data_IF_058708851789
#
_entry.id   IF_058708851789
#
_cell.length_a   1.000
_cell.length_b   1.000
_cell.length_c   1.000
_cell.angle_alpha   90.00
_cell.angle_beta   90.00
_cell.angle_gamma   90.00
#
_symmetry.space_group_name_H-M   'P 1'
#
loop_
_entity.id
_entity.type
_entity.pdbx_description
1 polymer ?
#
# COMPACT_ATOMS: atom_id res chain seq x y z
N UNK A 1 -20.35 28.63 -7.70
CA UNK A 1 -19.92 27.81 -6.71
C UNK A 1 -18.08 28.62 -7.23
N UNK A 2 -17.63 28.80 -6.06
CA UNK A 2 -16.49 29.66 -5.82
C UNK A 2 -15.34 28.29 -6.26
N UNK A 3 -14.15 28.77 -7.31
CA UNK A 3 -13.29 27.64 -7.56
C UNK A 3 -12.44 27.66 -6.57
N UNK A 4 -12.36 26.46 -5.99
CA UNK A 4 -11.44 25.92 -4.91
C UNK A 4 -9.53 26.30 -6.05
N UNK A 5 -9.19 26.61 -5.05
CA UNK A 5 -7.59 27.02 -5.38
C UNK A 5 -6.77 25.27 -5.00
N UNK A 6 -6.37 24.96 -5.92
CA UNK A 6 -5.51 23.69 -6.14
C UNK A 6 -3.82 23.49 -4.97
N UNK A 7 -3.55 23.04 -4.32
CA UNK A 7 -2.22 23.51 -3.69
C UNK A 7 -1.43 21.89 -3.83
N UNK A 8 -0.55 21.94 -4.48
CA UNK A 8 0.20 20.37 -4.28
C UNK A 8 1.77 21.05 -3.13
N UNK A 9 1.79 20.64 -2.30
CA UNK A 9 3.27 21.14 -1.68
C UNK A 9 4.10 19.94 -0.98
N UNK A 10 5.37 19.90 -0.97
CA UNK A 10 6.62 18.74 -0.76
C UNK A 10 6.11 18.80 0.65
N UNK A 11 6.30 20.05 1.31
CA UNK A 11 6.51 20.15 2.87
C UNK A 11 5.10 20.85 3.65
N UNK A 12 4.92 20.03 4.47
CA UNK A 12 3.92 20.88 5.64
C UNK A 12 4.33 20.53 7.11
N UNK A 13 3.61 21.55 7.69
CA UNK A 13 3.97 21.79 9.04
C UNK A 13 2.84 22.19 9.30
N UNK A 14 2.44 21.14 10.81
CA UNK A 14 1.32 22.06 11.43
C UNK A 14 1.55 22.66 12.57
N UNK A 15 1.27 23.94 13.33
CA UNK A 15 1.24 24.75 14.02
C UNK A 15 0.33 24.64 15.23
N UNK A 16 0.75 23.67 15.86
CA UNK A 16 -0.16 23.59 17.41
C UNK A 16 -0.09 24.61 17.83
N UNK A 17 -1.33 24.79 18.53
CA UNK A 17 -1.57 26.05 19.58
C UNK A 17 -0.43 25.74 21.37
N UNK A 18 -0.17 26.27 21.99
CA UNK A 18 1.07 26.58 23.18
C UNK A 18 -0.12 24.92 23.63
N UNK A 19 0.72 23.78 24.27
CA UNK A 19 0.30 23.21 25.22
C UNK A 19 -1.07 22.15 24.79
N UNK A 20 -1.41 21.76 23.68
CA UNK A 20 -2.38 21.35 22.45
C UNK A 20 -1.22 19.83 22.09
N UNK A 21 -2.28 19.05 22.31
CA UNK A 21 -1.72 17.86 21.07
C UNK A 21 -2.72 18.12 19.91
N UNK A 22 -1.76 17.17 18.63
CA UNK A 22 -2.89 16.15 17.60
C UNK A 22 -4.04 15.59 17.84
N UNK A 23 -4.48 14.81 19.30
CA UNK A 23 -5.60 14.48 19.87
C UNK A 23 -6.86 15.29 20.13
N UNK A 24 -6.39 16.59 20.27
CA UNK A 24 -6.90 17.28 21.24
C UNK A 24 -7.44 18.84 20.64
N UNK A 25 -6.42 19.47 19.48
CA UNK A 25 -6.51 20.24 18.96
C UNK A 25 -6.99 20.26 17.70
N UNK A 26 -7.50 20.07 16.91
CA UNK A 26 -8.67 19.87 15.68
C UNK A 26 -9.84 20.09 16.06
N UNK A 27 -10.34 20.56 17.35
CA UNK A 27 -11.84 20.67 17.21
C UNK A 27 -12.27 21.75 18.13
N UNK A 28 -10.88 23.05 18.55
CA UNK A 28 -11.58 24.09 19.26
C UNK A 28 -10.72 25.12 19.18
N UNK A 29 -10.43 25.22 18.17
CA UNK A 29 -9.27 26.37 17.66
C UNK A 29 -8.82 26.17 16.34
N UNK A 30 -8.77 27.29 15.34
CA UNK A 30 -8.26 27.01 14.08
C UNK A 30 -6.48 26.63 14.34
N UNK A 31 -6.87 25.49 13.26
CA UNK A 31 -5.17 25.31 13.02
C UNK A 31 -4.38 25.81 11.88
N UNK A 32 -3.26 26.51 11.91
CA UNK A 32 -2.37 27.37 10.79
C UNK A 32 -1.86 26.20 10.45
N UNK A 33 -1.59 25.86 9.33
CA UNK A 33 -0.54 24.77 8.33
C UNK A 33 0.07 25.91 7.40
N UNK A 34 1.35 25.21 7.72
CA UNK A 34 2.64 26.10 6.77
C UNK A 34 3.04 25.24 5.86
N UNK A 35 3.59 25.28 4.02
CA UNK A 35 3.44 25.01 3.55
C UNK A 35 4.41 25.51 2.31
N UNK A 36 5.07 24.64 1.39
CA UNK A 36 6.23 25.43 0.73
C UNK A 36 6.19 26.42 0.40
N UNK A 37 7.28 27.03 0.68
CA UNK A 37 7.89 29.07 0.24
C UNK A 37 6.90 29.73 0.86
N UNK A 38 6.55 29.37 2.82
CA UNK A 38 6.07 29.76 3.89
C UNK A 38 4.28 29.67 3.66
N UNK A 39 4.22 29.91 2.39
CA UNK A 39 2.79 29.87 2.30
C UNK A 39 1.60 29.41 3.69
N UNK A 40 0.72 30.03 3.86
CA UNK A 40 -0.30 29.53 5.09
C UNK A 40 -1.51 29.42 4.88
N UNK A 41 -2.12 28.27 5.29
CA UNK A 41 -3.77 27.75 5.02
C UNK A 41 -4.10 27.40 6.44
N UNK A 42 -5.54 27.22 6.50
CA UNK A 42 -6.07 27.23 7.99
C UNK A 42 -7.30 26.30 7.94
N UNK A 43 -7.11 25.30 8.89
CA UNK A 43 -7.81 24.23 8.92
C UNK A 43 -9.18 24.82 10.17
N UNK A 44 -10.20 25.26 9.84
CA UNK A 44 -11.07 25.98 10.97
C UNK A 44 -11.62 25.34 12.47
N UNK A 45 -11.48 25.84 13.14
CA UNK A 45 -12.31 25.13 14.12
C UNK A 45 -13.34 24.75 14.15
N UNK A 46 -14.11 23.76 14.42
CA UNK A 46 -15.46 22.86 14.36
C UNK A 46 -15.42 22.08 12.43
N UNK A 47 -14.55 22.42 11.65
CA UNK A 47 -14.92 21.36 10.24
C UNK A 47 -14.75 19.94 11.18
N UNK A 48 -15.95 19.47 10.53
CA UNK A 48 -16.32 18.02 10.86
C UNK A 48 -15.12 17.32 10.66
N UNK A 49 -13.72 17.42 9.89
CA UNK A 49 -13.16 16.66 9.62
C UNK A 49 -11.56 17.36 10.26
N UNK A 50 -11.66 18.19 10.81
CA UNK A 50 -10.06 19.03 11.10
C UNK A 50 -9.80 18.36 12.26
N UNK A 51 -10.05 17.41 13.41
CA UNK A 51 -9.18 16.06 13.78
C UNK A 51 -8.37 15.12 13.05
N UNK A 52 -8.82 14.70 12.03
CA UNK A 52 -8.33 13.87 11.55
C UNK A 52 -7.44 14.44 10.30
N UNK A 53 -8.05 15.22 9.77
CA UNK A 53 -6.81 16.05 8.76
C UNK A 53 -5.52 16.19 9.13
N UNK A 54 -5.84 17.20 10.88
CA UNK A 54 -4.74 17.59 11.61
C UNK A 54 -3.47 16.11 11.97
N UNK A 55 -4.36 15.09 11.70
CA UNK A 55 -3.26 14.05 12.39
C UNK A 55 -2.66 13.97 11.13
N UNK A 56 -3.27 13.40 9.94
CA UNK A 56 -3.09 13.16 8.58
C UNK A 56 -1.92 14.40 8.30
N UNK A 57 -2.04 15.13 8.56
CA UNK A 57 -1.11 16.68 8.35
C UNK A 57 0.37 15.86 8.96
N UNK A 58 0.53 15.90 10.26
CA UNK A 58 1.18 15.69 11.15
C UNK A 58 2.41 14.30 10.77
N UNK A 59 1.44 13.32 10.05
CA UNK A 59 2.17 12.35 9.81
C UNK A 59 2.78 12.40 8.75
N UNK A 60 2.20 13.07 7.52
CA UNK A 60 2.80 13.86 6.45
C UNK A 60 4.14 14.76 6.93
N UNK A 61 4.06 15.69 7.49
CA UNK A 61 5.13 16.44 8.42
C UNK A 61 6.30 15.37 8.90
N UNK A 62 6.04 14.19 9.34
CA UNK A 62 6.92 13.77 10.33
C UNK A 62 7.30 12.15 9.04
N UNK A 63 7.14 11.97 8.08
CA UNK A 63 7.52 10.97 6.50
C UNK A 63 7.88 12.32 5.96
N UNK A 64 8.15 13.02 5.84
CA UNK A 64 8.73 14.14 5.28
C UNK A 64 7.72 13.69 3.64
N UNK A 65 6.70 13.58 3.37
CA UNK A 65 6.08 13.24 2.46
C UNK A 65 4.97 14.33 1.91
N UNK A 66 4.71 14.83 0.12
CA UNK A 66 3.85 15.54 0.08
C UNK A 66 2.26 15.88 0.22
N UNK A 67 1.79 16.65 -0.03
CA UNK A 67 0.29 17.00 0.45
C UNK A 67 -0.32 17.55 -0.95
N UNK A 68 -1.32 17.09 -0.89
CA UNK A 68 -2.40 18.08 -1.83
C UNK A 68 -3.57 18.42 -1.30
N UNK A 69 -3.97 19.55 -1.14
CA UNK A 69 -5.04 20.57 -0.76
C UNK A 69 -5.90 20.62 -1.36
N UNK A 70 -6.87 21.17 -1.33
CA UNK A 70 -7.80 22.43 -1.90
C UNK A 70 -8.34 23.32 -0.79
N UNK A 71 -8.73 24.40 -0.93
CA UNK A 71 -8.64 25.62 -0.20
C UNK A 71 -9.63 26.71 -1.00
N UNK A 72 -10.63 27.34 -0.04
CA UNK A 72 -11.50 28.33 -0.25
C UNK A 72 -10.11 29.50 -0.67
N UNK A 73 -10.54 30.25 -2.08
CA UNK A 73 -9.42 31.59 -2.10
C UNK A 73 -10.03 32.39 -1.22
N UNK A 74 -11.01 32.50 -0.76
CA UNK A 74 -11.51 33.67 0.12
C UNK A 74 -10.94 33.78 1.46
N UNK A 75 -11.51 32.39 1.84
CA UNK A 75 -10.84 31.69 3.49
C UNK A 75 -9.44 31.34 3.87
N UNK A 76 -8.74 30.61 2.96
CA UNK A 76 -7.66 29.71 2.87
C UNK A 76 -8.43 28.61 3.89
N UNK A 77 -9.53 28.44 3.98
CA UNK A 77 -9.92 27.43 4.59
C UNK A 77 -9.52 25.64 3.41
N UNK A 78 -8.98 24.88 4.44
CA UNK A 78 -9.05 23.40 3.87
C UNK A 78 -10.10 22.63 3.86
N UNK A 79 -10.61 22.52 2.20
CA UNK A 79 -11.68 21.75 2.16
C UNK A 79 -11.53 20.26 1.46
N UNK A 80 -10.75 19.88 1.14
CA UNK A 80 -10.20 18.80 0.51
C UNK A 80 -8.79 18.69 1.39
N UNK A 81 -8.57 17.51 1.37
CA UNK A 81 -6.79 16.72 1.85
C UNK A 81 -7.09 15.21 0.67
N UNK A 82 -5.85 15.59 0.45
CA UNK A 82 -5.61 14.30 -0.12
C UNK A 82 -4.23 13.48 0.33
N UNK A 83 -3.73 12.44 0.15
CA UNK A 83 -1.78 12.13 0.66
C UNK A 83 -1.53 11.47 -0.57
N UNK A 84 -0.79 12.32 -1.65
CA UNK A 84 -0.06 11.91 -3.05
C UNK A 84 0.94 10.74 -2.59
N UNK A 85 0.46 10.03 -4.05
CA UNK A 85 1.69 8.71 -4.43
C UNK A 85 3.01 9.52 -5.03
N UNK A 86 3.85 9.21 -4.60
CA UNK A 86 5.55 9.50 -4.91
C UNK A 86 5.98 8.69 -5.72
N UNK A 87 6.41 8.54 -6.64
CA UNK A 87 7.26 7.84 -7.58
C UNK A 87 7.41 7.52 -8.93
N UNK A 88 8.39 6.99 -9.47
CA UNK A 88 8.96 7.25 -10.56
C UNK A 88 7.98 6.77 -12.27
N UNK A 89 7.65 6.83 -12.79
CA UNK A 89 6.75 6.09 -13.76
C UNK A 89 7.81 5.22 -14.97
N UNK A 90 7.38 3.93 -14.29
CA UNK A 90 7.81 2.53 -15.29
C UNK A 90 7.71 2.61 -16.71
N UNK A 91 6.52 2.29 -16.62
CA UNK A 91 5.96 1.65 -18.17
C UNK A 91 4.38 3.22 -18.44
N UNK A 92 4.65 3.29 -19.53
CA UNK A 92 3.44 3.74 -20.05
C UNK A 92 2.78 3.04 -20.99
N UNK A 93 1.52 2.14 -20.85
CA UNK A 93 1.05 1.62 -22.30
C UNK A 93 -0.55 2.51 -22.45
N UNK A 94 -0.54 2.85 -23.81
CA UNK A 94 -1.68 3.57 -24.52
C UNK A 94 -3.01 2.48 -24.57
N UNK A 95 -4.08 2.85 -24.01
CA UNK A 95 -5.18 2.19 -24.09
C UNK A 95 -6.27 3.13 -24.91
N UNK A 96 -7.60 2.29 -24.90
CA UNK A 96 -8.78 2.73 -25.35
C UNK A 96 -9.34 3.82 -24.50
N UNK A 97 -9.04 4.15 -23.26
CA UNK A 97 -9.79 4.51 -22.19
C UNK A 97 -8.37 5.54 -22.11
N UNK A 98 -7.49 5.67 -21.82
CA UNK A 98 -6.48 6.67 -21.58
C UNK A 98 -5.06 6.17 -21.74
N UNK A 99 -4.26 6.54 -21.14
CA UNK A 99 -2.95 5.81 -20.93
C UNK A 99 -2.63 5.61 -18.86
N UNK A 100 -2.50 4.03 -19.31
CA UNK A 100 -2.33 2.80 -17.87
C UNK A 100 -0.91 2.95 -18.33
N UNK A 101 -0.13 3.35 -16.33
CA UNK A 101 1.00 3.16 -16.09
C UNK A 101 0.88 3.05 -15.13
N UNK A 102 2.07 2.36 -14.27
CA UNK A 102 2.83 1.96 -13.21
C UNK A 102 3.61 2.87 -12.42
N UNK A 103 4.14 3.29 -11.25
CA UNK A 103 5.07 3.56 -10.50
C UNK A 103 5.61 2.72 -9.76
N UNK A 104 7.33 3.10 -9.72
CA UNK A 104 8.30 1.90 -8.96
C UNK A 104 7.95 2.07 -7.49
N UNK A 105 7.59 2.81 -6.84
CA UNK A 105 6.87 2.44 -5.41
C UNK A 105 5.18 2.10 -5.66
N UNK A 106 5.22 1.48 -6.59
CA UNK A 106 3.55 0.99 -5.82
C UNK A 106 3.32 -0.29 -6.83
N UNK A 107 2.13 -1.31 -6.58
CA UNK A 107 2.12 -2.51 -6.89
C UNK A 107 0.72 -2.38 -8.26
N UNK A 108 0.33 -0.59 -8.08
CA UNK A 108 -1.43 -0.73 -8.54
C UNK A 108 -0.79 0.18 -9.69
N UNK A 109 -2.03 -0.24 -10.50
CA UNK A 109 -2.16 0.38 -11.81
C UNK A 109 -2.71 1.67 -11.41
N UNK A 110 -2.17 3.10 -12.45
CA UNK A 110 -3.04 4.54 -13.03
C UNK A 110 -3.45 4.16 -14.20
N UNK A 111 -4.47 5.30 -14.27
CA UNK A 111 -4.96 5.67 -15.18
C UNK A 111 -4.86 7.14 -15.39
N UNK A 112 -4.42 7.90 -16.63
CA UNK A 112 -4.76 8.87 -17.02
C UNK A 112 -5.94 8.83 -18.19
N UNK A 113 -7.30 9.19 -17.97
CA UNK A 113 -8.67 9.02 -18.80
C UNK A 113 -8.33 9.92 -19.80
N UNK A 114 -8.76 9.72 -21.17
CA UNK A 114 -8.63 10.69 -22.44
C UNK A 114 -9.70 11.61 -21.92
N UNK A 115 -10.69 11.44 -20.96
CA UNK A 115 -11.69 12.55 -20.73
C UNK A 115 -11.06 13.75 -20.34
N UNK A 116 -9.80 13.54 -19.25
CA UNK A 116 -9.47 14.54 -18.32
C UNK A 116 -9.24 15.53 -19.09
N UNK A 117 -9.65 17.02 -18.31
CA UNK A 117 -9.41 18.28 -19.28
C UNK A 117 -7.91 18.57 -19.86
N UNK A 118 -7.01 17.98 -18.95
CA UNK A 118 -5.75 18.25 -19.09
C UNK A 118 -4.84 17.10 -19.87
N UNK A 119 -5.61 16.32 -20.26
CA UNK A 119 -5.19 14.63 -21.05
C UNK A 119 -3.62 15.64 -21.74
N UNK A 120 -3.68 15.92 -22.97
CA UNK A 120 -2.98 16.56 -23.88
C UNK A 120 -1.54 16.58 -22.32
N UNK A 121 -1.61 18.03 -22.32
CA UNK A 121 -0.34 18.48 -20.73
C UNK A 121 0.04 17.06 -20.07
N UNK A 122 -0.71 16.43 -19.37
CA UNK A 122 -0.83 15.13 -18.44
C UNK A 122 -0.09 14.17 -19.23
N UNK A 123 -0.31 14.01 -20.26
CA UNK A 123 0.16 12.69 -21.28
C UNK A 123 1.58 13.05 -21.86
N UNK A 124 1.78 14.23 -21.95
CA UNK A 124 3.35 14.51 -22.67
C UNK A 124 4.47 14.66 -20.92
N UNK A 125 3.94 14.80 -20.07
CA UNK A 125 4.61 14.95 -18.77
C UNK A 125 4.86 13.65 -18.44
N UNK A 126 3.59 12.60 -18.40
CA UNK A 126 3.78 11.57 -17.97
C UNK A 126 4.80 10.37 -18.59
N UNK A 127 4.89 10.62 -20.19
CA UNK A 127 6.03 10.13 -21.47
C UNK A 127 7.22 10.68 -21.18
N UNK A 128 7.03 12.00 -20.65
CA UNK A 128 8.77 12.43 -20.51
C UNK A 128 9.65 11.94 -18.72
N UNK A 129 8.32 12.20 -17.73
CA UNK A 129 9.00 11.51 -16.48
C UNK A 129 9.36 9.83 -17.04
N UNK A 130 8.48 8.97 -17.63
CA UNK A 130 8.61 7.65 -18.19
C UNK A 130 10.20 7.48 -18.81
N UNK A 131 10.70 8.66 -19.78
CA UNK A 131 12.26 8.56 -20.42
C UNK A 131 12.72 9.31 -19.23
N UNK A 132 13.05 10.20 -18.68
CA UNK A 132 13.65 10.78 -18.07
C UNK A 132 14.10 9.67 -16.36
N UNK A 133 12.90 9.12 -16.25
CA UNK A 133 13.20 8.18 -14.76
C UNK A 133 12.87 9.25 -13.67
N UNK A 134 12.60 10.72 -14.19
CA UNK A 134 12.05 11.94 -13.28
C UNK A 134 11.24 11.43 -11.88
N UNK A 135 10.70 11.91 -10.78
CA UNK A 135 10.06 11.11 -9.84
C UNK A 135 8.64 12.17 -10.14
N UNK A 136 7.61 11.81 -9.96
CA UNK A 136 6.31 12.49 -9.72
C UNK A 136 5.63 12.67 -8.55
N UNK A 137 5.21 13.60 -8.26
CA UNK A 137 3.84 13.67 -6.96
C UNK A 137 2.60 13.28 -8.17
N UNK A 138 1.87 12.42 -7.44
CA UNK A 138 1.10 12.10 -8.21
C UNK A 138 -0.50 11.71 -7.63
N UNK A 139 -1.16 12.65 -7.62
CA UNK A 139 -2.73 12.33 -7.02
C UNK A 139 -3.67 12.02 -7.94
N UNK A 140 -4.48 10.92 -6.81
CA UNK A 140 -5.11 10.38 -7.63
C UNK A 140 -6.75 10.18 -6.76
N UNK A 141 -7.68 9.46 -7.71
CA UNK A 141 -8.90 9.35 -7.30
C UNK A 141 -9.51 7.37 -6.81
N UNK A 142 -9.99 7.41 -5.91
CA UNK A 142 -10.10 5.71 -5.72
C UNK A 142 -9.76 5.00 -6.39
N UNK A 143 -10.28 5.58 -7.72
CA UNK A 143 -9.68 3.70 -9.03
C UNK A 143 -8.44 4.34 -9.67
N UNK A 144 -7.82 5.04 -8.86
CA UNK A 144 -6.31 5.67 -9.48
C UNK A 144 -6.05 6.16 -10.96
N UNK A 145 -7.42 6.94 -10.98
CA UNK A 145 -7.38 7.78 -12.05
C UNK A 145 -6.80 9.12 -11.94
N UNK A 146 -6.05 9.55 -12.62
CA UNK A 146 -5.07 10.79 -12.24
C UNK A 146 -6.03 12.26 -11.89
N UNK A 147 -5.89 12.52 -10.89
CA UNK A 147 -6.09 14.26 -10.96
C UNK A 147 -5.39 15.05 -10.88
N UNK A 148 -4.44 15.24 -10.94
CA UNK A 148 -3.53 15.82 -10.70
C UNK A 148 -1.95 15.10 -10.84
N UNK A 149 -0.62 15.83 -11.46
CA UNK A 149 0.72 15.11 -11.43
C UNK A 149 1.40 16.53 -11.36
N UNK A 150 2.79 16.38 -10.55
CA UNK A 150 4.17 17.04 -10.95
C UNK A 150 5.34 16.62 -10.78
N UNK A 151 6.39 17.38 -11.57
CA UNK A 151 7.35 16.87 -11.06
C UNK A 151 8.25 17.16 -10.08
N UNK A 152 8.47 16.00 -9.14
CA UNK A 152 9.48 16.09 -7.77
C UNK A 152 10.32 16.49 -8.05
N UNK A 153 11.14 17.69 -7.52
CA UNK A 153 12.35 17.76 -7.43
C UNK A 153 13.01 17.18 -5.88
N UNK A 154 13.47 16.66 -5.70
CA UNK A 154 14.19 16.31 -4.06
C UNK A 154 15.18 17.30 -3.66
N UNK A 155 14.53 17.84 -2.32
CA UNK A 155 15.05 19.21 -1.43
C UNK A 155 15.91 18.45 -0.37
N UNK A 156 16.95 18.96 0.24
CA UNK A 156 17.83 18.45 1.39
C UNK A 156 17.07 17.67 2.54
N UNK A 157 15.60 18.48 2.85
CA UNK A 157 14.75 18.09 4.32
C UNK A 157 13.54 16.65 3.35
N UNK A 158 13.69 16.62 1.89
CA UNK A 158 12.79 15.63 2.02
C UNK A 158 12.78 14.31 2.42
N UNK A 159 11.82 13.48 2.74
CA UNK A 159 11.65 12.17 2.50
C UNK A 159 13.08 11.09 1.32
N UNK A 160 13.61 10.02 2.12
CA UNK A 160 14.42 9.47 0.42
C UNK A 160 12.55 8.60 0.05
N UNK A 161 13.33 8.91 -1.54
CA UNK A 161 12.73 8.48 -2.74
C UNK A 161 13.08 6.78 -2.40
N UNK A 162 12.47 6.05 -2.10
CA UNK A 162 12.81 4.69 -2.54
C UNK A 162 13.18 4.50 -3.41
N UNK A 163 14.18 3.29 -3.58
CA UNK A 163 14.83 2.49 -5.16
C UNK A 163 14.08 1.53 -5.06
N UNK A 164 13.07 1.96 -5.88
CA UNK A 164 12.73 0.19 -6.24
C UNK A 164 13.77 -0.49 -7.35
N UNK A 165 13.55 -1.99 -7.42
CA UNK A 165 14.66 -2.44 -8.60
C UNK A 165 14.03 -2.21 -9.54
N UNK A 166 14.36 -1.82 -10.69
CA UNK A 166 13.66 -1.82 -12.05
C UNK A 166 13.03 -3.20 -12.62
N UNK A 167 13.81 -4.14 -12.33
CA UNK A 167 13.82 -5.32 -13.11
C UNK A 167 13.18 -6.24 -11.70
N UNK A 168 11.84 -7.15 -12.69
CA UNK A 168 11.76 -8.06 -11.42
C UNK A 168 13.02 -9.31 -11.71
N UNK A 169 13.31 -9.80 -10.81
CA UNK A 169 14.46 -11.04 -11.09
C UNK A 169 13.25 -12.32 -11.75
N UNK A 170 14.13 -12.34 -13.34
CA UNK A 170 13.92 -13.25 -14.08
C UNK A 170 13.34 -14.84 -13.28
N UNK A 171 12.75 -15.66 -13.56
CA UNK A 171 12.36 -16.81 -12.28
C UNK A 171 14.03 -17.36 -12.85
N UNK A 172 14.77 -17.87 -11.92
CA UNK A 172 16.21 -18.77 -12.23
C UNK A 172 15.15 -19.95 -12.20
N UNK A 173 15.51 -21.06 -12.65
CA UNK A 173 15.24 -22.29 -12.56
C UNK A 173 16.73 -22.98 -11.48
N UNK A 174 16.29 -22.66 -10.09
CA UNK A 174 17.33 -23.06 -9.45
C UNK A 174 17.44 -24.25 -8.99
N UNK A 175 18.70 -24.83 -9.77
CA UNK A 175 18.56 -25.87 -10.39
C UNK A 175 19.53 -26.83 -8.93
N UNK A 176 19.77 -25.86 -8.19
CA UNK A 176 21.49 -26.29 -6.82
C UNK A 176 20.43 -26.11 -5.56
N UNK A 177 18.81 -25.35 -5.38
CA UNK A 177 17.90 -26.23 -4.50
C UNK A 177 18.06 -27.52 -4.47
N UNK A 178 17.87 -28.01 -5.14
CA UNK A 178 17.44 -29.62 -6.02
C UNK A 178 18.59 -30.19 -5.60
N UNK A 179 19.54 -30.12 -5.46
CA UNK A 179 20.83 -30.72 -4.91
C UNK A 179 21.18 -31.21 -3.71
N UNK A 180 20.66 -29.72 -3.06
CA UNK A 180 20.90 -29.58 -1.51
C UNK A 180 19.84 -30.31 -0.64
N UNK A 181 18.94 -30.67 -1.37
CA UNK A 181 17.17 -31.28 -1.26
C UNK A 181 17.94 -32.84 -0.75
N UNK A 182 19.04 -33.19 -1.40
CA UNK A 182 19.02 -34.55 -1.33
C UNK A 182 20.19 -34.91 -0.33
N UNK A 183 20.66 -34.30 0.22
CA UNK A 183 21.86 -34.16 1.46
C UNK A 183 21.66 -34.30 2.90
N UNK A 184 20.25 -33.67 3.11
CA UNK A 184 20.17 -33.50 4.63
C UNK A 184 18.87 -34.13 5.11
N UNK A 185 18.90 -35.71 5.96
CA UNK A 185 17.55 -36.47 5.55
C UNK A 185 17.17 -36.45 7.19
N UNK A 186 16.02 -36.46 7.03
CA UNK A 186 14.72 -36.88 7.55
C UNK A 186 14.15 -36.44 8.96
N UNK A 187 15.22 -35.10 9.43
CA UNK A 187 14.86 -34.74 10.58
C UNK A 187 14.02 -33.32 10.86
N UNK A 188 14.41 -32.55 9.45
CA UNK A 188 13.94 -30.69 9.45
C UNK A 188 12.40 -30.45 9.13
N UNK A 189 12.38 -31.60 8.10
CA UNK A 189 10.90 -31.33 7.18
C UNK A 189 9.67 -31.93 7.58
N UNK A 190 9.70 -32.87 8.41
CA UNK A 190 8.61 -32.80 9.65
C UNK A 190 8.26 -31.60 10.23
N UNK A 191 9.26 -31.34 10.67
CA UNK A 191 8.65 -30.23 12.22
C UNK A 191 8.54 -29.39 11.82
N UNK A 192 8.58 -28.36 10.48
CA UNK A 192 8.49 -26.91 10.13
C UNK A 192 6.87 -26.77 9.89
N UNK A 193 6.22 -27.67 9.30
CA UNK A 193 4.38 -27.76 9.02
C UNK A 193 3.78 -27.86 10.46
N UNK A 194 2.20 -26.55 9.79
CA UNK A 194 1.67 -26.49 11.65
C UNK A 194 0.63 -27.44 11.06
N UNK A 195 -0.65 -27.63 12.17
CA UNK A 195 -1.47 -28.26 12.04
C UNK A 195 -2.47 -26.84 11.47
N UNK A 196 -3.63 -27.33 10.41
CA UNK A 196 -4.97 -26.13 9.89
C UNK A 196 -5.75 -25.14 10.70
N UNK A 197 -5.90 -26.31 12.04
CA UNK A 197 -5.97 -25.87 13.33
C UNK A 197 -4.72 -24.33 13.64
N UNK A 198 -3.95 -24.48 13.80
CA UNK A 198 -2.48 -23.63 14.17
C UNK A 198 -2.63 -22.56 12.67
N UNK A 199 -2.64 -23.10 11.96
CA UNK A 199 -2.55 -22.25 10.43
C UNK A 199 -3.98 -21.10 10.44
N UNK A 200 -5.20 -21.57 11.19
CA UNK A 200 -6.59 -20.31 11.41
C UNK A 200 -5.62 -19.48 12.43
N UNK A 201 -5.03 -19.74 13.44
CA UNK A 201 -4.54 -19.13 14.59
C UNK A 201 -4.19 -17.89 14.35
N UNK A 202 -2.85 -18.46 13.64
CA UNK A 202 -1.88 -17.40 12.96
C UNK A 202 -2.80 -16.60 11.90
N UNK A 203 -3.58 -16.88 11.26
CA UNK A 203 -4.28 -16.17 10.39
C UNK A 203 -4.96 -14.31 11.09
N UNK A 204 -5.96 -15.73 12.45
CA UNK A 204 -6.60 -14.46 13.13
C UNK A 204 -5.78 -13.96 14.04
N UNK A 205 -4.17 -14.48 14.27
CA UNK A 205 -3.26 -13.08 14.97
C UNK A 205 -3.12 -12.08 14.23
N UNK A 206 -2.92 -13.23 12.50
CA UNK A 206 -2.65 -11.51 11.82
C UNK A 206 -3.46 -10.49 11.54
N UNK A 207 -5.01 -11.18 11.37
CA UNK A 207 -6.14 -10.38 11.43
C UNK A 207 -6.30 -9.32 12.38
N UNK A 208 -6.24 -9.95 13.63
CA UNK A 208 -6.14 -8.81 14.58
C UNK A 208 -5.15 -7.63 14.84
N UNK A 209 -4.10 -7.91 13.96
CA UNK A 209 -3.16 -6.50 14.08
C UNK A 209 -4.01 -5.58 12.95
N UNK A 210 -5.18 -6.03 12.20
CA UNK A 210 -5.32 -4.94 11.39
C UNK A 210 -5.56 -3.36 11.69
N UNK A 211 -5.65 -2.58 10.68
CA UNK A 211 -6.15 -0.39 11.60
C UNK A 211 -7.43 -0.49 11.24
N UNK A 212 -7.80 0.12 12.49
CA UNK A 212 -9.20 0.83 12.42
C UNK A 212 -9.21 2.13 11.63
N UNK A 213 -9.51 2.13 11.01
CA UNK A 213 -9.66 3.29 9.66
C UNK A 213 -10.03 4.74 10.24
N UNK A 214 -10.94 5.22 11.31
CA UNK A 214 -10.66 6.37 11.57
C UNK A 214 -9.31 6.95 12.40
N UNK A 215 -8.51 5.88 13.24
CA UNK A 215 -8.02 6.51 14.43
C UNK A 215 -6.06 5.70 13.87
N UNK A 216 -6.18 4.79 12.65
CA UNK A 216 -4.92 3.86 12.18
C UNK A 216 -3.69 4.14 13.74
N UNK A 217 -4.34 3.65 14.44
CA UNK A 217 -3.04 3.34 15.67
C UNK A 217 -1.98 2.89 15.38
N UNK A 218 -0.72 2.86 15.65
CA UNK A 218 0.11 2.25 15.57
C UNK A 218 0.46 1.97 16.56
N UNK A 219 0.98 -0.07 16.45
CA UNK A 219 1.62 -0.35 15.35
C UNK A 219 0.31 -1.12 14.68
N UNK A 220 -0.22 -0.90 13.49
CA UNK A 220 -1.42 -2.05 12.85
C UNK A 220 -1.04 -1.98 11.78
N UNK A 221 -1.76 -3.11 11.03
CA UNK A 221 -1.03 -3.19 9.29
C UNK A 221 -2.33 -3.03 8.85
N UNK A 222 -2.45 -1.81 8.01
CA UNK A 222 -3.91 -1.71 7.38
C UNK A 222 -4.23 -2.39 5.86
N UNK A 223 -4.56 -3.95 6.35
CA UNK A 223 -5.24 -4.51 5.31
C UNK A 223 -6.56 -4.14 4.68
N UNK A 224 -6.85 -2.81 5.48
CA UNK A 224 -8.62 -2.90 5.00
C UNK A 224 -7.98 -1.61 3.67
N UNK A 225 -6.60 -0.80 3.79
CA UNK A 225 -6.25 -0.23 2.59
C UNK A 225 -5.43 -1.46 1.47
N UNK A 226 -6.10 -2.09 0.51
CA UNK A 226 -6.01 -3.20 -0.20
C UNK A 226 -5.27 -2.35 -1.67
N UNK A 227 -5.58 -1.17 -1.98
CA UNK A 227 -5.18 -0.08 -3.23
C UNK A 227 -3.31 -0.44 -3.43
N UNK A 228 -2.56 -0.62 -2.54
CA UNK A 228 -1.18 -0.60 -2.22
C UNK A 228 0.07 -1.40 -1.45
N UNK A 229 1.07 -1.17 -0.72
CA UNK A 229 1.43 -1.58 0.03
C UNK A 229 1.37 -2.95 0.61
N UNK A 230 1.37 -4.06 -0.60
CA UNK A 230 1.41 -5.56 -0.12
C UNK A 230 2.39 -5.90 0.14
N UNK A 231 3.76 -5.60 -0.22
CA UNK A 231 5.30 -5.87 0.13
C UNK A 231 5.35 -5.81 1.61
N UNK A 232 4.73 -4.62 1.87
CA UNK A 232 5.22 -3.43 3.37
C UNK A 232 4.60 -5.04 4.16
N UNK A 233 2.77 -4.98 4.34
CA UNK A 233 2.29 -6.15 4.84
C UNK A 233 2.79 -7.20 5.18
N UNK A 234 3.16 -7.85 4.01
CA UNK A 234 3.26 -9.31 3.41
C UNK A 234 4.84 -9.53 4.90
N UNK A 235 5.83 -7.88 4.52
CA UNK A 235 7.13 -8.59 5.35
C UNK A 235 6.72 -8.51 7.04
N UNK A 236 5.62 -7.00 6.96
CA UNK A 236 5.19 -7.37 8.67
C UNK A 236 4.74 -8.65 9.09
N UNK A 237 3.66 -9.24 8.82
CA UNK A 237 3.21 -10.44 8.85
C UNK A 237 4.36 -11.62 8.81
N UNK A 238 5.59 -11.69 7.96
CA UNK A 238 6.43 -12.59 8.06
C UNK A 238 7.65 -12.39 9.69
N UNK A 239 7.42 -11.03 9.96
CA UNK A 239 7.90 -10.63 11.24
C UNK A 239 7.45 -11.32 12.28
N UNK A 240 6.02 -11.05 11.98
CA UNK A 240 5.34 -11.93 13.97
C UNK A 240 5.39 -12.96 13.52
N UNK A 241 4.99 -13.50 12.61
CA UNK A 241 5.01 -15.16 12.35
C UNK A 241 6.45 -15.44 12.70
N UNK A 242 7.49 -15.25 12.38
CA UNK A 242 8.68 -15.34 12.94
C UNK A 242 9.32 -15.57 14.27
N UNK A 243 8.56 -14.22 14.93
CA UNK A 243 8.16 -13.75 16.63
C UNK A 243 7.57 -15.17 17.30
N UNK A 244 6.75 -15.59 16.12
CA UNK A 244 6.01 -17.13 16.69
C UNK A 244 6.21 -17.96 16.75
N UNK A 245 7.99 -18.47 16.24
CA UNK A 245 8.44 -19.13 16.29
C UNK A 245 8.73 -20.23 14.81
N UNK A 246 7.79 -19.54 13.86
CA UNK A 246 7.63 -20.31 12.41
C UNK A 246 8.38 -19.68 11.31
N UNK A 247 8.51 -20.48 10.20
CA UNK A 247 9.43 -19.90 9.15
C UNK A 247 8.48 -19.97 7.42
N UNK A 248 7.77 -18.51 7.65
CA UNK A 248 6.98 -18.44 6.70
C UNK A 248 8.06 -18.26 5.31
N UNK A 249 7.57 -18.15 4.08
CA UNK A 249 7.94 -17.89 2.92
C UNK A 249 7.05 -16.88 2.16
N UNK A 250 7.20 -16.52 0.97
CA UNK A 250 6.66 -15.26 0.11
C UNK A 250 6.12 -16.34 -1.19
N UNK A 251 4.79 -15.90 -0.70
CA UNK A 251 4.15 -15.82 -2.85
C UNK A 251 3.90 -14.84 -3.41
N UNK A 252 4.53 -14.32 -4.33
CA UNK A 252 4.15 -13.47 -5.18
C UNK A 252 3.64 -14.01 -6.86
N UNK A 253 2.51 -13.15 -7.03
CA UNK A 253 1.78 -12.77 -8.49
C UNK A 253 2.24 -11.86 -8.86
N UNK A 254 1.88 -12.33 -10.59
CA UNK A 254 2.24 -10.99 -11.47
C UNK A 254 1.51 -10.99 -12.73
N UNK A 255 0.86 -10.10 -13.40
CA UNK A 255 -0.03 -10.39 -14.09
C UNK A 255 -0.79 -8.92 -14.53
N UNK A 256 -1.85 -9.17 -14.91
CA UNK A 256 -2.92 -7.87 -15.16
C UNK A 256 -3.76 -8.70 -14.00
N UNK A 257 -3.83 -8.21 -12.84
CA UNK A 257 -4.55 -8.60 -11.72
C UNK A 257 -5.85 -7.54 -11.34
N UNK A 258 -7.00 -8.19 -11.45
CA UNK A 258 -8.01 -7.45 -10.93
C UNK A 258 -9.11 -7.81 -10.00
N UNK A 259 -9.04 -7.47 -8.82
CA UNK A 259 -9.43 -7.96 -7.63
C UNK A 259 -10.57 -7.48 -6.79
N UNK A 260 -11.68 -7.74 -6.85
CA UNK A 260 -12.82 -7.40 -6.44
C UNK A 260 -12.89 -7.25 -4.93
N UNK A 261 -12.95 -6.29 -4.22
CA UNK A 261 -13.23 -5.97 -2.89
C UNK A 261 -14.17 -5.15 -2.21
N UNK A 262 -14.16 -5.00 -0.78
CA UNK A 262 -14.79 -4.36 0.02
C UNK A 262 -14.20 -2.83 0.47
N UNK A 263 -13.43 -3.13 0.45
CA UNK A 263 -12.35 -2.20 1.17
C UNK A 263 -11.33 -1.33 0.33
N UNK A 264 -12.49 -0.37 -1.03
CA UNK A 264 -12.29 0.29 -2.11
C UNK A 264 -13.32 0.57 -2.34
N UNK A 265 -13.98 2.23 -2.15
CA UNK A 265 -15.29 2.82 -3.08
C UNK A 265 -15.47 2.38 -4.35
N UNK A 266 -14.51 2.04 -5.14
CA UNK A 266 -14.74 1.61 -6.43
C UNK A 266 -15.59 -0.09 -6.48
N UNK A 267 -15.19 -0.67 -5.33
CA UNK A 267 -15.31 -2.27 -5.14
C UNK A 267 -14.42 -3.00 -6.55
N UNK A 268 -13.44 -2.59 -6.76
CA UNK A 268 -12.22 -3.35 -7.07
C UNK A 268 -11.30 -2.55 -6.98
N UNK A 269 -9.83 -2.99 -7.44
CA UNK A 269 -8.68 -2.64 -7.12
C UNK A 269 -7.74 -2.90 -8.31
N UNK A 270 -6.83 -2.83 -9.13
CA UNK A 270 -6.00 -2.91 -10.25
C UNK A 270 -4.86 -3.08 -9.38
N UNK A 271 -3.67 -4.10 -9.90
CA UNK A 271 -2.07 -4.70 -9.95
C UNK A 271 -1.77 -5.29 -10.68
N UNK A 272 -0.43 -4.91 -11.22
CA UNK A 272 0.64 -5.11 -11.52
C UNK A 272 1.37 -6.51 -10.88
N UNK A 273 1.11 -6.62 -9.55
CA UNK A 273 1.94 -7.81 -9.20
C UNK A 273 1.52 -7.86 -7.16
N UNK A 274 1.34 -8.77 -6.84
CA UNK A 274 0.92 -8.78 -5.45
C UNK A 274 1.70 -9.82 -4.67
N UNK A 275 1.70 -10.14 -3.17
CA UNK A 275 2.21 -10.40 -2.17
C UNK A 275 1.82 -10.95 -0.95
N UNK A 276 2.12 -12.12 -0.75
CA UNK A 276 1.66 -12.56 1.00
C UNK A 276 2.48 -13.68 1.43
N UNK A 277 2.55 -13.71 2.86
CA UNK A 277 3.21 -14.82 3.34
C UNK A 277 2.46 -15.94 2.95
N UNK A 278 2.72 -16.98 2.75
CA UNK A 278 2.86 -18.58 3.02
C UNK A 278 3.51 -19.74 4.18
N UNK A 279 2.34 -20.06 4.69
CA UNK A 279 2.84 -21.56 5.37
C UNK A 279 2.67 -22.91 5.25
N UNK A 280 3.81 -23.59 5.41
CA UNK A 280 3.53 -25.11 5.39
C UNK A 280 2.02 -25.79 6.34
N UNK A 281 1.39 -26.37 5.92
CA UNK A 281 0.16 -26.70 6.91
C UNK A 281 0.08 -27.77 6.32
N UNK A 282 0.08 -29.30 7.72
CA UNK A 282 -0.17 -30.48 7.37
C UNK A 282 -1.66 -30.76 6.82
N UNK A 283 -2.37 -31.20 5.93
CA UNK A 283 -3.72 -31.41 6.01
C UNK A 283 -4.10 -32.96 6.37
N UNK A 284 -5.20 -33.17 6.82
CA UNK A 284 -6.07 -34.04 7.56
C UNK A 284 -5.25 -35.31 7.48
N UNK A 285 -4.71 -36.09 8.31
CA UNK A 285 -4.49 -37.84 7.63
C UNK A 285 -4.92 -38.41 7.10
N UNK A 286 -4.69 -38.99 5.92
CA UNK A 286 -5.39 -40.55 4.91
C UNK A 286 -4.36 -41.52 4.88
N UNK A 287 -5.40 -43.09 5.00
CA UNK A 287 -4.66 -43.75 4.87
C UNK A 287 -4.28 -44.29 3.73
N UNK A 288 -4.79 -43.42 2.48
CA UNK A 288 -4.02 -43.71 1.05
C UNK A 288 -3.05 -42.46 0.85
N UNK A 289 -2.54 -42.00 1.63
CA UNK A 289 -1.55 -40.52 1.13
C UNK A 289 -0.48 -40.66 2.78
N UNK A 290 0.19 -40.96 3.26
CA UNK A 290 0.92 -40.54 3.83
C UNK A 290 1.97 -39.35 3.44
N UNK A 291 1.31 -38.62 4.57
CA UNK A 291 2.59 -37.20 4.75
C UNK A 291 1.59 -36.03 3.04
N UNK A 292 0.47 -35.87 3.76
CA UNK A 292 0.08 -34.21 2.86
C UNK A 292 0.01 -33.73 3.28
N UNK A 293 1.57 -32.29 2.79
CA UNK A 293 1.61 -31.13 3.11
C UNK A 293 0.90 -30.09 1.94
N UNK A 294 0.49 -28.75 2.48
CA UNK A 294 0.09 -27.66 1.42
C UNK A 294 0.90 -26.80 1.87
N UNK A 295 0.97 -25.61 1.13
CA UNK A 295 1.24 -24.07 1.32
C UNK A 295 -0.05 -23.92 1.20
N UNK A 296 0.04 -23.16 2.85
CA UNK A 296 -1.34 -21.90 2.38
C UNK A 296 -0.92 -20.30 2.43
N UNK A 297 -1.85 -19.71 1.62
CA UNK A 297 -1.24 -18.20 1.94
C UNK A 297 -2.31 -17.77 3.04
N UNK A 298 -1.44 -16.68 4.09
CA UNK A 298 -2.06 -15.64 4.88
C UNK A 298 -2.17 -14.24 4.66
N UNK A 299 -3.38 -14.39 4.21
CA UNK A 299 -3.93 -12.81 3.54
C UNK A 299 -5.22 -12.09 4.06
N UNK A 300 -4.49 -11.35 5.04
CA UNK A 300 -6.42 -10.72 5.77
C UNK A 300 -6.59 -9.68 4.80
N UNK A 301 -6.21 -8.95 3.79
CA UNK A 301 -6.27 -8.42 3.01
C UNK A 301 -7.41 -8.77 1.67
N UNK A 302 -7.41 -10.19 1.80
CA UNK A 302 -8.34 -10.79 0.38
C UNK A 302 -9.02 -11.81 1.16
N UNK A 303 -9.19 -12.53 2.57
CA UNK A 303 -9.62 -13.71 2.77
C UNK A 303 -9.75 -13.18 4.45
N UNK A 304 -10.38 -14.41 4.79
CA UNK A 304 -11.33 -14.16 6.32
C UNK A 304 -10.77 -15.76 6.98
N UNK A 305 -9.60 -16.90 6.26
CA UNK A 305 -8.98 -18.04 6.09
C UNK A 305 -7.70 -18.12 5.23
N UNK A 306 -6.93 -19.11 6.38
CA UNK A 306 -6.01 -19.40 5.31
C UNK A 306 -6.25 -20.23 4.03
N UNK A 307 -5.91 -19.70 2.74
CA UNK A 307 -6.14 -20.31 1.67
C UNK A 307 -4.98 -20.97 1.17
N UNK A 308 -5.28 -21.81 -0.33
CA UNK A 308 -4.66 -22.46 -1.09
C UNK A 308 -3.83 -21.10 -1.79
N UNK A 309 -2.26 -21.78 -2.46
CA UNK A 309 -1.94 -20.83 -3.47
C UNK A 309 -3.12 -20.66 -5.02
N UNK A 310 -3.52 -21.34 -4.89
CA UNK A 310 -4.26 -21.61 -5.90
C UNK A 310 -6.07 -20.92 -5.80
N UNK A 311 -6.60 -20.85 -4.54
CA UNK A 311 -7.64 -19.91 -4.71
C UNK A 311 -7.23 -18.02 -4.25
N UNK A 312 -5.83 -18.37 -3.46
CA UNK A 312 -5.49 -17.09 -3.57
C UNK A 312 -5.09 -16.26 -4.90
N UNK A 313 -4.64 -17.11 -5.96
CA UNK A 313 -4.49 -16.83 -7.59
C UNK A 313 -5.78 -16.47 -8.28
N UNK A 314 -7.00 -17.34 -7.64
CA UNK A 314 -8.42 -17.19 -8.78
C UNK A 314 -8.79 -16.05 -8.33
N UNK A 315 -8.68 -15.35 -6.64
CA UNK A 315 -9.62 -13.96 -6.56
C UNK A 315 -9.13 -12.91 -7.46
N UNK A 316 -7.66 -13.26 -8.00
CA UNK A 316 -6.70 -11.94 -8.33
C UNK A 316 -7.18 -11.76 -9.80
N UNK A 317 -8.28 -12.39 -10.88
CA UNK A 317 -8.65 -12.34 -11.85
C UNK A 317 -7.60 -12.56 -13.14
N UNK A 318 -6.35 -13.02 -13.07
CA UNK A 318 -5.76 -13.49 -13.97
C UNK A 318 -5.39 -14.73 -14.16
N UNK A 319 -6.02 -15.58 -15.11
CA UNK A 319 -5.58 -16.70 -15.31
C UNK A 319 -4.26 -17.04 -16.18
N UNK A 320 -3.61 -16.03 -16.41
CA UNK A 320 -2.25 -16.09 -16.93
C UNK A 320 -1.44 -15.33 -16.17
N UNK A 321 -1.56 -15.14 -15.28
CA UNK A 321 -0.63 -14.72 -14.05
C UNK A 321 0.43 -15.34 -13.84
N UNK A 322 1.25 -15.32 -13.25
CA UNK A 322 2.65 -16.05 -13.12
C UNK A 322 2.81 -16.20 -11.71
N UNK A 323 3.52 -16.95 -10.97
CA UNK A 323 3.80 -17.03 -9.20
C UNK A 323 5.18 -17.30 -9.21
N UNK A 324 5.88 -16.66 -8.77
CA UNK A 324 6.91 -16.62 -7.72
C UNK A 324 7.64 -16.90 -6.41
N UNK A 325 8.35 -17.42 -5.63
CA UNK A 325 8.36 -17.88 -4.52
C UNK A 325 9.84 -17.40 -3.71
N UNK A 326 9.87 -16.44 -2.69
CA UNK A 326 11.00 -16.45 -2.20
C UNK A 326 10.93 -16.64 -0.70
N UNK A 327 12.24 -16.42 -0.14
CA UNK A 327 12.19 -16.48 1.16
C UNK A 327 11.84 -15.14 2.14
N UNK A 328 11.27 -15.45 3.42
CA UNK A 328 10.72 -14.51 4.46
C UNK A 328 11.46 -13.56 3.82
N UNK A 329 12.76 -13.21 4.47
CA UNK A 329 13.25 -12.24 4.35
C UNK A 329 13.38 -10.99 2.99
N UNK A 330 12.86 -11.82 2.16
CA UNK A 330 12.50 -11.01 0.88
C UNK A 330 11.46 -9.46 1.09
N UNK A 331 12.33 -8.20 1.10
CA UNK A 331 11.16 -7.29 1.25
C UNK A 331 10.79 -7.14 0.05
N UNK A 332 10.90 -7.10 -1.16
CA UNK A 332 10.82 -6.63 -2.72
C UNK A 332 11.78 -7.11 -3.62
N UNK A 333 11.58 -7.82 -4.21
CA UNK A 333 12.18 -9.09 -5.48
C UNK A 333 13.36 -8.48 -5.19
N UNK A 334 14.45 -9.44 -4.42
CA UNK A 334 15.72 -9.46 -4.29
C UNK A 334 16.14 -8.65 -2.95
N UNK A 335 15.53 -7.47 -2.99
CA UNK A 335 16.18 -7.07 -1.76
C UNK A 335 15.64 -7.01 -0.21
N UNK A 336 16.49 -6.90 0.94
CA UNK A 336 16.13 -7.06 2.10
C UNK A 336 15.55 -5.93 2.96
N UNK A 337 15.40 -6.12 4.13
CA UNK A 337 14.60 -4.61 4.95
C UNK A 337 14.71 -5.43 6.24
N UNK A 338 16.10 -5.98 6.75
CA UNK A 338 16.07 -6.66 8.24
C UNK A 338 15.69 -5.75 9.02
N UNK A 339 15.82 -4.33 9.62
CA UNK A 339 15.85 -3.56 10.00
C UNK A 339 14.11 -2.97 10.21
N UNK A 340 13.08 -3.54 9.10
CA UNK A 340 11.85 -3.19 8.87
C UNK A 340 11.49 -1.70 9.36
N UNK A 341 13.09 -0.59 8.49
CA UNK A 341 13.01 0.43 8.29
C UNK A 341 11.74 1.06 7.09
N UNK A 342 12.38 0.06 6.30
CA UNK A 342 11.38 0.24 4.61
C UNK A 342 9.81 0.30 4.99
N UNK A 343 9.65 -1.09 6.29
CA UNK A 343 8.49 -1.28 5.73
C UNK A 343 7.31 -0.92 7.33
N UNK A 344 8.01 -0.18 8.04
CA UNK A 344 7.68 0.37 8.85
C UNK A 344 7.18 2.09 8.36
N UNK A 345 7.81 2.60 7.43
CA UNK A 345 7.91 3.65 6.55
C UNK A 345 6.44 3.55 5.58
N UNK A 346 6.38 2.39 5.29
CA UNK A 346 5.49 1.96 4.04
C UNK A 346 3.97 2.14 4.90
N UNK A 347 3.90 1.05 6.19
CA UNK A 347 2.99 1.02 6.84
C UNK A 347 2.39 2.51 7.32
N UNK A 348 3.33 3.03 8.01
CA UNK A 348 2.83 4.40 8.72
C UNK A 348 2.34 5.08 7.04
N UNK A 349 2.85 5.27 5.89
CA UNK A 349 2.41 6.21 4.97
C UNK A 349 0.89 5.21 4.77
N UNK A 350 0.50 4.09 4.40
CA UNK A 350 -0.35 3.63 3.85
C UNK A 350 -1.84 3.66 5.29
N UNK A 351 -1.11 3.80 6.70
CA UNK A 351 -2.14 3.94 7.87
C UNK A 351 -2.68 5.80 6.99
N UNK A 352 -2.14 6.23 6.94
CA UNK A 352 -2.48 7.64 6.39
C UNK A 352 -3.18 7.52 5.12
N UNK A 353 -3.57 6.71 4.35
CA UNK A 353 -3.91 6.91 3.23
C UNK A 353 -5.22 5.98 3.46
N UNK A 354 -5.36 5.06 4.70
CA UNK A 354 -6.64 4.55 4.83
C UNK A 354 -7.41 5.63 5.66
N UNK A 355 -6.76 6.74 6.35
CA UNK A 355 -7.17 7.69 7.07
C UNK A 355 -8.07 8.38 6.31
N UNK A 356 -7.23 9.29 5.27
CA UNK A 356 -7.80 9.42 4.33
C UNK A 356 -8.82 9.74 3.61
N UNK A 357 -8.86 7.80 2.99
CA UNK A 357 -10.11 7.13 2.40
C UNK A 357 -11.04 7.30 3.61
N UNK A 358 -10.71 6.97 4.66
CA UNK A 358 -12.06 6.79 5.68
C UNK A 358 -12.99 7.82 5.59
N UNK A 359 -12.35 9.12 5.82
CA UNK A 359 -12.55 10.26 6.33
C UNK A 359 -13.55 11.08 5.08
N UNK A 360 -13.39 10.75 3.53
CA UNK A 360 -13.72 11.37 2.88
C UNK A 360 -14.63 10.20 2.12
N UNK A 361 -14.77 9.11 1.95
CA UNK A 361 -15.69 8.19 1.62
C UNK A 361 -16.21 7.22 2.51
N UNK A 362 -16.00 7.60 3.87
CA UNK A 362 -16.35 6.84 4.86
C UNK A 362 -15.69 5.42 5.02
N UNK A 363 -15.61 4.81 6.17
CA UNK A 363 -14.71 3.53 6.65
C UNK A 363 -15.07 2.39 5.49
N UNK A 364 -14.32 1.54 5.54
CA UNK A 364 -14.20 0.03 4.56
C UNK A 364 -14.34 -0.76 6.20
N UNK A 365 -15.13 -1.81 5.85
CA UNK A 365 -15.72 -1.98 4.38
C UNK A 365 -17.06 -1.81 3.78
N UNK A 366 -17.23 -1.51 2.60
CA UNK A 366 -18.51 -0.53 1.89
C UNK A 366 -19.51 -1.30 1.86
N UNK A 367 -20.55 -1.14 2.10
CA UNK A 367 -21.51 -2.01 2.08
C UNK A 367 -22.30 -1.96 0.31
N UNK A 368 -21.95 -1.63 -0.74
CA UNK A 368 -22.38 -1.65 -1.63
C UNK A 368 -21.71 -2.19 -2.90
N UNK A 369 -20.17 -2.83 -2.11
CA UNK A 369 -18.74 -3.72 -2.67
C UNK A 369 -19.21 -5.30 -2.30
N UNK A 370 -19.42 -6.17 -3.45
CA UNK A 370 -19.57 -7.44 -3.51
C UNK A 370 -18.87 -8.32 -2.43
#
# INVERSE_FOLDING_TARGET
MATSQIIVSRQVRVQLPPGQDFATAGGKEDLEIILDEGRRVRLPAGHEKAAAYAQILAGLEKLRQPVYLEVDPDTEAISLLRVPDLGRVRETRETREGIEFEIDSSHARFLLGKSHERFGQLSEMLREAARSKQPLILVTDDRREVIEARFFEPGPDDGPLLDFPFEHPRPTLDWYGFLRWWIWPWNWWFRGCISAGHAQNVFDQMSATSCAPLTVPAPCIPFLYPDDGCWARAHEMCRLMIAMGLSPRKVWIQGSLHTLTRNNPACFVNWGWHVAPTLCVRRRWSWRRLWCTQKMVIDPSLFTTPVSVSQWKSVQGDPGATLTYTDASDYLWGQTDPGYVKTNDRLAYYRLRLQERAINSGPPPYANCP
#
